data_IF_929347717693
#
_entry.id   IF_929347717693
#
_cell.length_a   1.000
_cell.length_b   1.000
_cell.length_c   1.000
_cell.angle_alpha   90.00
_cell.angle_beta   90.00
_cell.angle_gamma   90.00
#
_symmetry.space_group_name_H-M   'P 1'
#
loop_
_entity.id
_entity.type
_entity.pdbx_description
1 polymer ?
#
# COMPACT_ATOMS: atom_id res chain seq x y z
N UNK A 1 6.76 -27.91 -20.76
CA UNK A 1 7.47 -25.99 -20.88
C UNK A 1 6.19 -25.32 -19.92
N UNK A 2 5.64 -25.08 -18.93
CA UNK A 2 4.33 -24.62 -18.60
C UNK A 2 4.99 -22.80 -18.82
N UNK A 3 4.12 -22.48 -19.16
CA UNK A 3 3.91 -20.99 -19.51
C UNK A 3 4.63 -20.30 -17.89
N UNK A 4 5.03 -18.96 -18.17
CA UNK A 4 5.44 -18.02 -17.03
C UNK A 4 4.31 -17.69 -16.47
N UNK A 5 3.96 -17.73 -15.84
CA UNK A 5 2.15 -17.15 -15.01
C UNK A 5 2.78 -15.73 -14.56
N UNK A 6 1.74 -14.62 -15.36
CA UNK A 6 1.46 -13.39 -14.87
C UNK A 6 0.95 -13.18 -13.53
N UNK A 7 1.42 -14.32 -12.40
CA UNK A 7 0.38 -14.07 -11.01
C UNK A 7 0.93 -12.67 -10.56
N UNK A 8 -0.31 -12.01 -10.58
CA UNK A 8 -0.95 -10.60 -9.82
C UNK A 8 -0.45 -11.27 -7.94
N UNK A 9 0.51 -10.04 -7.48
CA UNK A 9 0.61 -10.52 -5.99
C UNK A 9 0.53 -9.92 -5.10
N UNK A 10 -0.48 -10.16 -4.11
CA UNK A 10 -1.08 -9.40 -3.05
C UNK A 10 -0.20 -9.49 -1.64
N UNK A 11 0.32 -8.80 -1.28
CA UNK A 11 1.53 -8.40 -0.18
C UNK A 11 0.14 -7.50 1.19
N UNK A 12 0.23 -8.45 2.39
CA UNK A 12 -0.67 -7.69 3.10
C UNK A 12 0.30 -7.39 4.53
N UNK A 13 0.29 -6.50 5.27
CA UNK A 13 0.26 -6.44 6.46
C UNK A 13 -0.49 -7.23 7.34
N UNK A 14 -0.05 -7.92 8.64
CA UNK A 14 -0.63 -8.87 9.54
C UNK A 14 -1.93 -7.83 10.60
N UNK A 15 -1.45 -7.11 11.29
CA UNK A 15 -2.21 -6.54 12.20
C UNK A 15 -2.82 -5.48 11.95
N UNK A 16 -4.22 -5.66 12.44
CA UNK A 16 -5.43 -4.80 11.78
C UNK A 16 -5.75 -4.31 10.03
N UNK A 17 -4.75 -4.79 9.77
CA UNK A 17 -5.02 -5.45 7.91
C UNK A 17 -5.87 -6.78 7.73
N UNK A 18 -4.95 -7.73 8.05
CA UNK A 18 -5.69 -8.88 8.15
C UNK A 18 -6.43 -9.78 9.62
N UNK A 19 -6.14 -8.95 10.58
CA UNK A 19 -6.73 -9.00 12.21
C UNK A 19 -7.69 -8.21 12.43
N UNK A 20 -8.58 -8.36 13.09
CA UNK A 20 -9.14 -7.81 14.04
C UNK A 20 -8.90 -6.81 15.20
N UNK A 21 -7.66 -7.49 15.52
CA UNK A 21 -7.15 -6.39 16.59
C UNK A 21 -5.91 -6.86 16.65
N UNK A 22 -4.93 -5.77 17.38
CA UNK A 22 -3.96 -6.37 17.32
C UNK A 22 -3.42 -7.71 18.07
N UNK A 23 -2.12 -8.75 17.51
CA UNK A 23 -1.83 -9.56 17.32
C UNK A 23 -0.56 -9.70 18.34
N UNK A 24 0.22 -8.74 18.04
CA UNK A 24 1.36 -8.07 19.04
C UNK A 24 0.85 -7.02 20.13
N UNK A 25 1.29 -7.58 20.94
CA UNK A 25 1.02 -6.71 22.68
C UNK A 25 2.57 -7.26 23.56
N UNK A 26 2.84 -6.03 24.05
CA UNK A 26 4.11 -6.57 25.63
C UNK A 26 4.06 -7.77 25.82
N UNK A 27 2.93 -8.37 26.43
CA UNK A 27 2.30 -9.25 27.47
C UNK A 27 1.88 -10.52 26.07
N UNK A 28 2.18 -10.42 25.16
CA UNK A 28 2.30 -11.81 24.23
C UNK A 28 3.64 -11.90 24.53
N UNK A 29 4.67 -10.80 23.70
CA UNK A 29 6.18 -10.81 24.21
C UNK A 29 7.03 -11.31 25.41
N UNK A 30 6.00 -11.06 26.27
CA UNK A 30 6.35 -11.44 27.93
C UNK A 30 6.11 -12.86 27.66
N UNK A 31 4.79 -13.75 27.38
CA UNK A 31 4.75 -14.84 27.34
C UNK A 31 5.23 -15.49 26.43
N UNK A 32 5.58 -15.51 25.74
CA UNK A 32 6.95 -16.02 24.66
C UNK A 32 8.25 -16.20 25.14
N UNK A 33 8.46 -15.10 25.65
CA UNK A 33 9.72 -14.49 26.35
C UNK A 33 10.38 -15.48 27.02
N UNK A 34 9.15 -15.80 28.05
CA UNK A 34 9.65 -16.32 29.26
C UNK A 34 8.78 -17.87 29.51
N UNK A 35 8.59 -18.53 28.18
CA UNK A 35 8.29 -19.93 28.32
C UNK A 35 8.58 -20.49 27.10
N UNK A 36 9.88 -21.63 27.08
CA UNK A 36 10.19 -22.40 26.51
C UNK A 36 9.16 -22.58 24.82
N UNK A 37 8.42 -22.11 24.68
CA UNK A 37 7.46 -22.53 23.54
C UNK A 37 8.25 -22.73 22.32
N UNK A 38 7.69 -24.02 21.96
CA UNK A 38 8.42 -24.14 20.71
C UNK A 38 7.80 -23.59 19.67
N UNK A 39 8.46 -23.37 18.16
CA UNK A 39 7.92 -22.88 17.03
C UNK A 39 6.31 -23.53 16.84
N UNK A 40 6.41 -25.08 16.93
CA UNK A 40 5.26 -25.52 17.11
C UNK A 40 3.95 -25.19 17.99
N UNK A 41 3.94 -24.80 19.14
CA UNK A 41 3.03 -24.28 19.74
C UNK A 41 2.38 -23.13 19.14
N UNK A 42 3.83 -22.02 19.48
CA UNK A 42 3.78 -20.36 18.79
C UNK A 42 2.04 -20.96 17.63
N UNK A 43 2.96 -21.69 16.69
CA UNK A 43 1.87 -22.00 15.31
C UNK A 43 1.03 -22.47 15.71
N UNK A 44 0.25 -23.53 16.60
CA UNK A 44 -0.43 -23.70 17.08
C UNK A 44 -1.35 -22.96 17.11
N UNK A 45 -1.27 -21.97 18.51
CA UNK A 45 -1.69 -20.67 19.01
C UNK A 45 -2.29 -19.54 18.08
N UNK A 46 -1.54 -19.48 16.72
CA UNK A 46 -1.84 -19.03 15.95
C UNK A 46 -3.45 -19.19 15.09
N UNK A 47 -3.13 -20.20 15.22
CA UNK A 47 -4.13 -21.13 14.13
C UNK A 47 -5.56 -21.03 15.09
N UNK A 48 -5.34 -21.30 16.35
CA UNK A 48 -6.59 -20.99 17.75
C UNK A 48 -6.76 -19.77 17.80
N UNK A 49 -5.93 -19.06 17.71
CA UNK A 49 -6.77 -17.81 17.80
C UNK A 49 -7.51 -16.81 16.45
N UNK A 50 -6.70 -17.48 15.06
CA UNK A 50 -7.24 -16.84 13.72
C UNK A 50 -8.92 -17.22 14.04
N UNK A 51 -9.59 -18.21 14.38
CA UNK A 51 -10.98 -18.35 14.74
C UNK A 51 -12.19 -17.40 14.61
N UNK A 52 -11.47 -16.10 15.38
CA UNK A 52 -12.26 -15.21 15.96
C UNK A 52 -11.54 -13.72 15.64
N UNK A 53 -10.37 -14.14 15.53
CA UNK A 53 -9.22 -12.00 15.08
C UNK A 53 -9.42 -11.95 13.89
N UNK A 54 -9.82 -13.18 12.77
CA UNK A 54 -9.71 -13.02 11.40
C UNK A 54 -10.33 -11.82 10.77
N UNK A 55 -10.51 -10.59 9.82
CA UNK A 55 -11.44 -10.06 9.26
C UNK A 55 -12.26 -10.68 8.76
N UNK A 56 -13.85 -10.62 8.56
CA UNK A 56 -14.32 -11.29 7.06
C UNK A 56 -14.08 -10.51 5.86
N UNK A 57 -13.61 -11.40 4.84
CA UNK A 57 -13.88 -11.21 3.46
C UNK A 57 -11.97 -10.26 3.42
N UNK A 58 -10.80 -11.19 4.02
CA UNK A 58 -10.07 -10.70 3.59
C UNK A 58 -9.84 -11.57 2.13
N UNK A 59 -9.02 -11.05 1.04
CA UNK A 59 -8.77 -11.64 -0.38
C UNK A 59 -7.52 -12.04 -0.34
N UNK A 60 -7.07 -13.01 0.99
CA UNK A 60 -6.07 -14.14 0.65
C UNK A 60 -6.59 -15.58 0.10
N UNK A 61 -5.59 -15.38 -1.09
CA UNK A 61 -5.93 -16.39 -2.37
C UNK A 61 -4.28 -16.77 -2.25
N UNK A 62 -4.17 -17.99 -2.32
CA UNK A 62 -2.98 -18.68 -2.29
C UNK A 62 -2.84 -20.09 -3.36
N UNK A 63 -3.16 -19.95 -4.74
CA UNK A 63 -3.21 -21.32 -5.71
C UNK A 63 -2.39 -21.54 -6.75
N UNK A 64 -2.23 -22.52 -7.88
CA UNK A 64 -1.58 -21.76 -8.84
C UNK A 64 -1.74 -20.65 -9.39
N UNK A 65 -2.55 -19.60 -9.25
CA UNK A 65 -2.95 -18.50 -9.99
C UNK A 65 -2.74 -17.02 -9.63
N UNK A 66 -3.33 -17.44 -7.92
CA UNK A 66 -2.84 -16.41 -7.01
C UNK A 66 -1.80 -16.79 -6.24
N UNK A 67 -1.06 -15.41 -5.87
CA UNK A 67 -0.15 -15.59 -4.73
C UNK A 67 0.01 -14.69 -3.83
N UNK A 68 -0.69 -14.77 -2.40
CA UNK A 68 -0.48 -14.27 -1.41
C UNK A 68 0.70 -14.42 -0.69
N UNK A 69 1.16 -12.94 -0.07
CA UNK A 69 2.22 -13.25 1.13
C UNK A 69 1.96 -12.29 1.89
N UNK A 70 3.05 -11.89 3.14
CA UNK A 70 2.88 -10.74 4.59
C UNK A 70 4.33 -10.58 4.82
N UNK A 71 3.95 -9.09 4.84
CA UNK A 71 5.04 -8.10 4.96
C UNK A 71 4.35 -7.38 6.24
N UNK A 72 5.19 -8.10 7.50
CA UNK A 72 4.50 -7.99 8.93
C UNK A 72 6.41 -7.17 9.62
N UNK A 73 5.71 -6.21 10.47
CA UNK A 73 6.66 -5.98 11.57
C UNK A 73 6.75 -6.87 13.07
N UNK A 74 5.96 -7.77 12.72
CA UNK A 74 5.71 -8.90 14.03
C UNK A 74 7.16 -9.74 13.94
N UNK A 75 7.41 -9.93 15.08
CA UNK A 75 9.19 -11.05 15.15
C UNK A 75 8.40 -12.21 15.33
N UNK A 76 7.00 -12.56 15.20
CA UNK A 76 6.82 -14.10 15.08
C UNK A 76 6.53 -14.72 14.07
N UNK A 77 6.86 -15.61 13.04
CA UNK A 77 6.00 -15.57 11.61
C UNK A 77 4.98 -17.08 11.69
N UNK A 78 5.92 -17.80 12.80
CA UNK A 78 5.37 -18.80 13.15
C UNK A 78 3.89 -19.04 13.23
N UNK A 79 3.52 -17.57 14.07
CA UNK A 79 2.32 -17.15 14.74
C UNK A 79 1.24 -16.84 13.91
N UNK A 80 1.77 -15.68 12.54
CA UNK A 80 1.05 -15.61 11.31
C UNK A 80 0.95 -16.45 10.78
N UNK A 81 1.60 -17.40 10.78
CA UNK A 81 1.78 -19.32 9.88
C UNK A 81 0.65 -19.74 10.17
N UNK A 82 0.25 -19.80 11.51
CA UNK A 82 -0.89 -20.07 12.19
C UNK A 82 -2.49 -19.64 11.38
N UNK A 83 -2.07 -18.14 11.85
CA UNK A 83 -3.35 -17.35 11.25
C UNK A 83 -3.87 -18.11 9.74
N UNK A 84 -2.86 -17.81 8.25
CA UNK A 84 -2.50 -18.53 6.99
C UNK A 84 -2.73 -19.85 7.14
N UNK A 85 -2.50 -20.62 7.97
CA UNK A 85 -3.21 -22.13 8.07
C UNK A 85 -4.76 -22.14 8.07
N UNK A 86 -4.68 -21.46 9.10
CA UNK A 86 -6.25 -21.55 8.91
C UNK A 86 -7.24 -20.62 8.00
N UNK A 87 -6.92 -19.73 7.59
CA UNK A 87 -7.54 -18.74 6.35
C UNK A 87 -7.35 -19.88 4.96
N UNK A 88 -6.33 -20.88 4.58
CA UNK A 88 -6.64 -21.50 4.03
C UNK A 88 -7.07 -22.92 4.33
N UNK A 89 -7.68 -23.65 5.45
CA UNK A 89 -7.82 -24.65 5.52
C UNK A 89 -6.30 -25.98 5.51
N UNK A 90 -5.06 -25.12 5.39
CA UNK A 90 -4.19 -25.82 4.95
C UNK A 90 -3.31 -26.24 5.96
N UNK A 91 -2.46 -26.95 6.65
CA UNK A 91 -1.18 -26.92 6.85
C UNK A 91 -0.02 -26.38 6.26
N UNK A 92 0.89 -25.59 7.02
CA UNK A 92 1.63 -24.76 6.46
C UNK A 92 3.21 -25.35 6.99
N UNK A 93 4.01 -25.90 6.57
CA UNK A 93 5.78 -26.17 7.58
C UNK A 93 6.41 -25.36 7.15
N UNK A 94 7.27 -24.53 7.77
CA UNK A 94 8.39 -24.22 7.50
C UNK A 94 9.57 -24.62 6.79
N UNK A 95 10.02 -24.06 5.30
CA UNK A 95 11.06 -24.59 4.51
C UNK A 95 12.76 -24.27 4.87
N UNK A 96 12.73 -22.69 5.27
CA UNK A 96 13.62 -21.96 5.39
C UNK A 96 13.64 -20.60 5.64
N UNK A 97 14.25 -20.23 6.29
CA UNK A 97 14.57 -18.74 6.30
C UNK A 97 15.62 -17.58 5.66
N UNK A 98 15.55 -16.65 5.17
CA UNK A 98 16.20 -15.67 4.19
C UNK A 98 16.17 -14.43 4.51
N UNK A 99 17.35 -14.04 4.93
CA UNK A 99 17.78 -12.82 5.32
C UNK A 99 18.20 -11.70 4.52
N UNK A 100 18.25 -10.48 4.54
CA UNK A 100 18.19 -9.22 3.47
C UNK A 100 19.36 -8.49 3.99
N UNK A 101 20.30 -8.00 2.97
CA UNK A 101 21.28 -6.57 3.99
C UNK A 101 20.48 -5.69 4.73
N UNK A 102 21.39 -4.76 5.21
CA UNK A 102 20.94 -3.74 5.74
C UNK A 102 19.99 -2.88 5.57
N UNK A 103 18.79 -2.43 5.88
CA UNK A 103 18.33 -3.03 7.16
C UNK A 103 17.81 -4.30 7.57
N UNK A 104 18.37 -5.37 8.17
CA UNK A 104 17.81 -6.20 8.19
C UNK A 104 16.32 -7.16 8.35
N UNK A 105 16.04 -7.34 7.44
CA UNK A 105 14.41 -8.09 7.26
C UNK A 105 15.13 -9.55 7.38
N UNK A 106 13.78 -10.09 7.88
CA UNK A 106 14.03 -11.79 7.73
C UNK A 106 12.46 -12.30 6.55
N UNK A 107 12.62 -13.17 6.07
CA UNK A 107 11.83 -14.27 5.15
C UNK A 107 11.54 -15.45 5.42
N UNK A 108 10.18 -15.76 6.34
CA UNK A 108 10.03 -17.45 6.32
C UNK A 108 9.31 -17.93 5.06
N UNK A 109 9.71 -18.93 4.52
CA UNK A 109 9.34 -19.67 3.42
C UNK A 109 8.60 -20.69 3.70
N UNK A 110 7.15 -20.75 3.94
CA UNK A 110 6.40 -21.87 4.01
C UNK A 110 5.51 -22.99 2.85
N UNK A 111 5.68 -24.35 3.24
CA UNK A 111 5.52 -25.15 2.30
C UNK A 111 4.12 -25.15 2.62
N UNK A 112 3.02 -25.07 2.14
CA UNK A 112 1.52 -25.64 1.68
C UNK A 112 0.98 -26.87 0.99
N UNK A 113 0.34 -27.32 2.09
CA UNK A 113 -0.42 -28.83 2.14
C UNK A 113 -0.61 -28.53 0.84
N UNK A 114 -0.80 -29.70 -0.19
CA UNK A 114 -1.49 -29.59 -1.96
C UNK A 114 -1.58 -28.11 -2.31
N UNK A 115 -0.60 -28.09 -2.37
CA UNK A 115 -0.38 -26.15 -2.85
C UNK A 115 1.22 -26.44 -3.49
N UNK A 116 1.68 -26.02 -4.95
CA UNK A 116 3.10 -26.07 -5.09
C UNK A 116 3.78 -25.00 -4.81
N UNK A 117 3.16 -24.06 -4.44
CA UNK A 117 3.68 -22.54 -4.30
C UNK A 117 3.74 -22.35 -2.74
N UNK A 118 5.01 -22.16 -2.53
CA UNK A 118 5.28 -21.58 -1.45
C UNK A 118 4.44 -20.13 -0.72
N UNK A 119 4.07 -19.97 0.95
CA UNK A 119 3.66 -18.57 0.96
C UNK A 119 5.22 -18.29 1.78
N UNK A 120 5.34 -17.14 1.69
CA UNK A 120 6.45 -16.02 2.09
C UNK A 120 5.57 -14.97 2.99
N UNK A 121 6.37 -15.12 4.61
CA UNK A 121 6.14 -14.12 5.32
C UNK A 121 7.43 -13.22 6.01
N UNK A 122 7.55 -12.00 5.45
CA UNK A 122 8.63 -11.25 5.79
C UNK A 122 7.96 -10.60 7.23
N UNK A 123 9.60 -10.54 8.01
CA UNK A 123 8.82 -10.32 9.43
C UNK A 123 10.09 -9.38 10.13
N UNK A 124 10.51 -8.72 10.72
CA UNK A 124 11.61 -7.64 11.84
C UNK A 124 12.07 -9.15 12.53
N UNK A 125 13.29 -9.21 12.61
CA UNK A 125 13.30 -10.61 13.71
C UNK A 125 13.87 -10.12 15.17
N UNK A 126 14.29 -8.57 15.13
CA UNK A 126 14.98 -8.00 16.50
C UNK A 126 13.91 -8.08 17.31
N UNK A 127 14.04 -7.35 18.73
CA UNK A 127 13.39 -7.76 19.54
C UNK A 127 13.75 -6.09 20.71
N UNK A 128 13.24 -5.53 21.23
CA UNK A 128 13.74 -4.67 22.29
C UNK A 128 14.35 -3.54 21.77
N UNK A 129 15.62 -2.93 22.14
CA UNK A 129 16.03 -1.75 21.62
C UNK A 129 16.23 -1.99 20.22
N UNK A 130 16.97 -2.76 19.92
CA UNK A 130 16.82 -3.02 18.79
C UNK A 130 16.11 -2.88 17.74
N UNK A 131 15.15 -3.49 18.23
CA UNK A 131 13.85 -3.44 17.04
C UNK A 131 13.57 -1.51 17.00
N UNK A 132 13.03 -1.48 17.84
CA UNK A 132 13.38 0.47 17.67
C UNK A 132 14.25 1.12 17.09
N UNK A 133 15.49 0.85 16.95
CA UNK A 133 16.65 1.32 16.51
C UNK A 133 16.22 0.59 15.35
N UNK A 134 16.19 -0.30 14.52
CA UNK A 134 15.70 -0.88 13.04
C UNK A 134 14.84 -0.22 12.86
N UNK A 135 13.53 0.22 13.47
CA UNK A 135 12.31 0.86 12.95
C UNK A 135 12.51 1.91 12.48
N UNK A 136 13.25 2.96 12.84
CA UNK A 136 13.68 3.99 12.72
C UNK A 136 14.49 4.18 11.68
N UNK A 137 15.33 3.34 10.91
CA UNK A 137 16.15 3.12 9.62
C UNK A 137 15.00 2.82 8.36
N UNK A 138 13.53 2.41 8.75
CA UNK A 138 13.01 1.98 7.65
C UNK A 138 12.10 3.20 7.37
N UNK A 139 11.58 2.74 5.80
CA UNK A 139 11.08 4.04 5.29
C UNK A 139 9.56 3.02 4.96
N UNK A 140 8.53 3.25 5.96
CA UNK A 140 7.44 1.95 6.05
C UNK A 140 8.35 0.41 5.58
N UNK A 141 7.26 -0.33 4.95
CA UNK A 141 7.78 -1.40 4.58
C UNK A 141 8.17 -1.65 3.29
N UNK A 142 8.58 -0.65 2.86
CA UNK A 142 9.25 -1.10 1.67
C UNK A 142 10.69 -1.79 1.05
N UNK A 143 11.43 -1.71 2.28
CA UNK A 143 12.75 -2.82 2.44
C UNK A 143 12.07 -4.33 2.47
N UNK A 144 11.03 -4.22 3.20
CA UNK A 144 10.12 -6.04 3.05
C UNK A 144 9.43 -6.15 1.84
N UNK A 145 8.69 -5.21 1.51
CA UNK A 145 8.28 -5.56 -0.61
C UNK A 145 9.56 -5.78 -1.28
N UNK A 146 10.18 -4.65 -1.23
CA UNK A 146 11.50 -4.98 -2.18
C UNK A 146 12.03 -6.25 -2.37
N UNK A 147 12.48 -6.90 -0.62
CA UNK A 147 12.96 -7.76 -0.56
C UNK A 147 12.05 -9.02 -0.97
N UNK A 148 11.31 -9.32 -0.45
CA UNK A 148 9.90 -10.09 -0.95
C UNK A 148 9.73 -10.22 -2.85
N UNK A 149 9.68 -9.38 -3.11
CA UNK A 149 10.08 -8.74 -4.75
C UNK A 149 10.79 -9.62 -5.22
N UNK A 150 11.88 -9.31 -5.07
CA UNK A 150 13.57 -9.64 -5.34
C UNK A 150 13.42 -11.44 -5.21
N UNK A 151 12.46 -11.83 -4.13
CA UNK A 151 12.70 -13.51 -3.77
C UNK A 151 12.10 -14.10 -4.47
N UNK A 152 10.73 -13.66 -4.83
CA UNK A 152 9.75 -14.27 -5.75
C UNK A 152 10.28 -14.05 -7.03
N UNK A 153 10.97 -13.25 -7.88
CA UNK A 153 11.28 -13.51 -9.11
C UNK A 153 12.33 -14.29 -9.05
N UNK A 154 13.64 -14.20 -8.00
CA UNK A 154 15.00 -15.23 -8.42
C UNK A 154 14.52 -16.54 -8.17
N UNK A 155 12.94 -17.38 -7.84
CA UNK A 155 12.37 -18.36 -7.38
C UNK A 155 11.73 -18.51 -8.33
N UNK A 156 11.31 -17.43 -9.41
CA UNK A 156 10.08 -17.88 -10.83
C UNK A 156 9.01 -18.01 -10.37
N UNK A 157 8.67 -17.34 -9.48
CA UNK A 157 7.29 -17.54 -8.74
C UNK A 157 6.62 -16.05 -9.09
N UNK A 158 7.45 -15.22 -9.82
CA UNK A 158 6.76 -13.94 -10.78
C UNK A 158 7.79 -13.54 -11.28
N UNK A 159 7.14 -12.70 -12.52
CA UNK A 159 7.82 -11.71 -13.27
C UNK A 159 8.57 -10.41 -12.98
N UNK A 160 9.47 -9.82 -13.37
CA UNK A 160 10.14 -8.31 -12.88
C UNK A 160 8.55 -7.32 -13.01
N UNK A 161 8.03 -7.64 -14.13
CA UNK A 161 6.61 -6.92 -14.20
C UNK A 161 5.91 -7.15 -14.17
N UNK A 162 5.75 -8.04 -12.64
CA UNK A 162 4.84 -8.48 -12.23
C UNK A 162 3.80 -7.20 -11.17
N UNK A 163 2.64 -6.89 -11.07
CA UNK A 163 2.16 -5.99 -10.34
C UNK A 163 2.04 -6.77 -8.89
N UNK A 164 2.02 -5.91 -7.90
CA UNK A 164 1.85 -5.88 -6.54
C UNK A 164 0.82 -5.37 -6.04
N UNK A 165 -0.20 -5.98 -5.72
CA UNK A 165 -1.24 -5.31 -4.17
C UNK A 165 -0.80 -5.16 -3.31
N UNK A 166 -0.28 -3.96 -2.65
CA UNK A 166 -0.26 -3.85 -1.01
C UNK A 166 -1.57 -3.28 -0.22
N UNK A 167 -1.78 -4.27 1.01
CA UNK A 167 -2.89 -3.70 1.89
C UNK A 167 -2.11 -3.70 2.71
N UNK A 168 -2.35 -2.07 3.73
CA UNK A 168 -1.91 -1.78 4.80
C UNK A 168 -2.74 -1.29 5.66
N UNK A 169 -3.02 -1.22 7.07
CA UNK A 169 -3.92 -0.35 7.87
C UNK A 169 -2.98 1.04 8.56
N UNK A 170 -1.48 0.91 8.39
CA UNK A 170 -0.92 2.21 8.60
C UNK A 170 -0.52 3.22 7.23
N UNK A 171 -1.12 4.71 7.61
CA UNK A 171 -1.05 5.40 6.85
C UNK A 171 0.08 5.92 6.42
N UNK A 172 1.64 5.50 7.19
CA UNK A 172 2.54 6.11 6.81
C UNK A 172 3.29 4.78 5.48
N UNK A 173 3.01 3.42 6.47
CA UNK A 173 3.30 2.66 4.93
C UNK A 173 2.89 2.71 4.14
N UNK A 174 1.51 2.69 4.23
CA UNK A 174 0.84 3.45 2.85
C UNK A 174 1.47 4.11 1.86
N UNK A 175 1.22 5.40 2.58
CA UNK A 175 2.21 6.58 1.71
C UNK A 175 3.37 6.19 1.18
N UNK A 176 4.43 5.55 2.12
CA UNK A 176 5.63 4.99 1.64
C UNK A 176 5.60 4.34 0.55
N UNK A 177 4.97 3.38 0.45
CA UNK A 177 4.53 2.15 -0.16
C UNK A 177 4.33 3.07 -2.12
N UNK A 178 3.91 3.76 -2.05
CA UNK A 178 3.82 4.96 -3.55
C UNK A 178 4.56 4.95 -3.82
N UNK A 179 5.94 5.01 -3.73
CA UNK A 179 7.00 5.80 -4.06
C UNK A 179 7.72 4.44 -4.84
N UNK A 180 6.74 2.86 -4.65
CA UNK A 180 7.66 1.77 -5.11
C UNK A 180 7.11 1.43 -6.64
N UNK A 181 8.17 1.44 -7.30
CA UNK A 181 7.59 1.04 -8.91
C UNK A 181 6.90 -0.38 -8.67
N UNK A 182 5.81 -0.34 -9.79
CA UNK A 182 5.60 -1.98 -9.75
C UNK A 182 4.41 -1.81 -8.74
N UNK A 183 3.57 -1.30 -7.88
CA UNK A 183 3.39 -1.26 -6.54
C UNK A 183 1.84 -1.04 -6.35
N UNK A 184 0.57 -0.89 -6.82
CA UNK A 184 -0.54 -0.60 -6.22
C UNK A 184 -0.81 -0.76 -4.59
N UNK A 185 -0.93 0.71 -4.05
CA UNK A 185 -1.27 0.62 -2.43
C UNK A 185 -2.49 0.80 -2.26
N UNK A 186 -2.92 -0.02 -1.30
CA UNK A 186 -4.92 0.04 -1.00
C UNK A 186 -4.55 0.11 0.60
N UNK A 187 -5.38 1.15 1.13
CA UNK A 187 -5.00 1.83 2.72
C UNK A 187 -6.42 1.16 3.72
N UNK A 188 -6.48 -0.04 4.03
CA UNK A 188 -7.21 -0.82 5.13
C UNK A 188 -7.98 0.17 6.09
N UNK A 189 -9.23 -0.39 6.16
CA UNK A 189 -10.06 0.38 7.65
C UNK A 189 -9.45 -0.59 8.79
N UNK A 190 -8.68 -0.19 9.74
CA UNK A 190 -7.88 -0.64 11.42
C UNK A 190 -9.39 -1.29 12.02
N UNK A 191 -10.55 -0.14 11.78
CA UNK A 191 -11.83 -0.79 13.06
C UNK A 191 -12.36 -1.61 12.65
N UNK A 192 -13.01 -1.59 11.20
CA UNK A 192 -13.81 -2.48 10.64
C UNK A 192 -13.20 -3.81 10.62
N UNK A 193 -14.56 -4.58 11.15
CA UNK A 193 -14.52 -6.12 11.21
C UNK A 193 -14.51 -6.92 10.24
N UNK A 194 -14.74 -5.89 8.80
CA UNK A 194 -14.92 -6.49 7.57
C UNK A 194 -13.55 -5.96 6.86
N UNK A 195 -12.77 -6.87 6.02
CA UNK A 195 -11.86 -6.04 4.89
C UNK A 195 -12.25 -5.09 4.01
N UNK A 196 -11.97 -3.68 4.66
CA UNK A 196 -12.31 -2.44 3.78
C UNK A 196 -11.14 -1.90 3.56
N UNK A 197 -11.07 -1.46 1.94
CA UNK A 197 -10.00 -0.71 1.49
C UNK A 197 -11.10 1.05 1.42
N UNK A 198 -10.33 1.93 2.35
CA UNK A 198 -10.29 3.42 2.57
C UNK A 198 -10.43 3.89 1.51
N UNK A 199 -9.35 3.73 0.42
CA UNK A 199 -8.34 4.69 -0.29
C UNK A 199 -7.76 3.47 -0.87
N UNK A 200 -7.13 3.70 -2.20
CA UNK A 200 -6.38 3.45 -3.39
C UNK A 200 -5.58 4.50 -3.77
N UNK A 201 -4.37 3.88 -4.29
CA UNK A 201 -3.59 4.58 -4.84
C UNK A 201 -3.96 4.96 -6.41
N UNK A 202 -4.65 4.40 -7.66
CA UNK A 202 -6.01 4.32 -8.05
C UNK A 202 -6.38 5.78 -7.90
N UNK A 203 -7.34 5.73 -6.63
CA UNK A 203 -8.24 6.80 -6.79
C UNK A 203 -7.29 7.68 -6.76
N UNK A 204 -6.25 7.81 -5.97
CA UNK A 204 -6.20 9.27 -5.32
C UNK A 204 -5.40 9.83 -6.71
N UNK A 205 -4.90 9.07 -7.76
CA UNK A 205 -4.38 10.18 -8.95
C UNK A 205 -5.76 10.50 -10.05
N UNK A 206 -6.65 9.64 -9.82
CA UNK A 206 -8.02 10.65 -10.41
C UNK A 206 -8.55 11.71 -9.98
N UNK A 207 -8.59 11.95 -8.75
CA UNK A 207 -8.72 12.65 -7.52
C UNK A 207 -7.82 14.13 -7.72
N UNK A 208 -6.59 13.40 -7.85
CA UNK A 208 -5.67 14.78 -8.24
C UNK A 208 -5.24 15.20 -9.61
N UNK A 209 -6.31 14.26 -10.57
CA UNK A 209 -6.17 14.91 -12.40
C UNK A 209 -7.19 15.64 -12.27
N UNK A 210 -8.09 15.23 -11.32
CA UNK A 210 -9.47 15.96 -11.31
C UNK A 210 -9.17 17.62 -11.00
N UNK A 211 -8.56 17.89 -9.77
CA UNK A 211 -8.02 19.05 -9.08
C UNK A 211 -6.74 19.82 -10.19
N UNK A 212 -6.17 19.51 -10.23
CA UNK A 212 -5.81 19.97 -11.56
C UNK A 212 -6.00 20.38 -12.79
N UNK A 213 -6.84 19.79 -13.11
CA UNK A 213 -8.04 20.38 -14.37
C UNK A 213 -8.80 21.53 -14.17
N UNK A 214 -9.38 21.21 -12.54
CA UNK A 214 -10.27 22.67 -11.86
C UNK A 214 -9.36 23.89 -11.96
N UNK A 215 -8.15 23.34 -11.14
CA UNK A 215 -6.91 24.71 -11.22
C UNK A 215 -6.69 25.49 -12.51
N UNK A 216 -6.29 24.47 -13.40
CA UNK A 216 -5.86 25.39 -14.83
C UNK A 216 -7.10 25.70 -15.68
N UNK A 217 -8.47 25.49 -15.41
CA UNK A 217 -9.85 25.48 -15.86
C UNK A 217 -9.77 27.15 -15.28
N UNK A 218 -9.34 27.14 -13.44
CA UNK A 218 -9.69 28.77 -12.94
C UNK A 218 -8.89 29.15 -13.45
N UNK A 219 -7.60 29.01 -13.91
CA UNK A 219 -6.81 30.08 -13.66
C UNK A 219 -6.77 30.05 -15.32
N UNK A 220 -7.58 30.05 -16.41
CA UNK A 220 -7.56 30.39 -18.02
C UNK A 220 -8.80 31.41 -18.02
N UNK A 221 -9.83 30.58 -16.47
CA UNK A 221 -11.28 31.69 -16.89
C UNK A 221 -10.67 33.02 -16.25
N UNK A 222 -9.77 33.22 -15.22
CA UNK A 222 -9.00 34.20 -14.65
C UNK A 222 -8.59 35.58 -15.57
N UNK A 223 -7.71 34.77 -16.48
CA UNK A 223 -6.59 35.36 -17.50
C UNK A 223 -7.92 35.76 -18.77
N UNK A 224 -8.93 34.71 -19.17
CA UNK A 224 -9.97 35.26 -20.24
C UNK A 224 -10.88 36.28 -19.85
N UNK A 225 -10.92 36.56 -18.52
CA UNK A 225 -12.29 37.42 -17.99
C UNK A 225 -11.04 38.97 -18.10
N UNK A 226 -9.85 38.77 -17.74
CA UNK A 226 -8.98 40.18 -17.39
C UNK A 226 -8.77 40.63 -18.88
N UNK A 227 -8.47 39.54 -19.98
CA UNK A 227 -8.50 40.17 -21.34
C UNK A 227 -9.88 40.59 -22.06
N UNK A 228 -10.67 40.54 -21.50
CA UNK A 228 -12.22 40.64 -22.14
C UNK A 228 -12.23 41.96 -21.21
N UNK A 229 -12.14 42.03 -20.01
CA UNK A 229 -12.28 43.64 -19.31
C UNK A 229 -11.16 44.85 -20.46
N UNK A 230 -9.97 44.28 -20.61
CA UNK A 230 -9.22 44.96 -21.38
C UNK A 230 -9.61 45.40 -22.62
N UNK A 231 -10.01 44.52 -23.42
CA UNK A 231 -10.88 44.94 -24.39
C UNK A 231 -12.08 45.89 -24.80
N UNK A 232 -12.82 45.50 -23.64
CA UNK A 232 -14.10 46.35 -23.17
C UNK A 232 -13.26 48.11 -22.76
N UNK A 233 -12.44 47.78 -22.21
CA UNK A 233 -11.62 49.32 -21.87
C UNK A 233 -11.74 49.96 -22.96
N UNK A 234 -10.87 49.37 -23.54
CA UNK A 234 -9.96 49.86 -25.43
C UNK A 234 -11.24 50.30 -26.42
N UNK A 235 -12.26 49.68 -26.15
CA UNK A 235 -13.27 49.92 -27.04
C UNK A 235 -14.12 51.22 -26.86
N UNK A 236 -14.42 51.22 -25.08
CA UNK A 236 -15.20 52.41 -24.64
C UNK A 236 -13.99 53.62 -24.85
N UNK A 237 -12.72 53.34 -24.29
CA UNK A 237 -11.98 54.70 -24.64
C UNK A 237 -11.85 54.77 -26.01
N UNK A 238 -11.62 54.22 -27.21
CA UNK A 238 -11.70 54.31 -28.44
C UNK A 238 -13.15 55.18 -29.11
N UNK A 239 -14.08 54.43 -28.84
CA UNK A 239 -15.32 55.48 -28.80
C UNK A 239 -15.23 56.79 -28.45
N UNK A 240 -15.33 56.40 -27.34
CA UNK A 240 -15.02 58.02 -26.36
C UNK A 240 -13.93 59.39 -27.60
N UNK A 241 -12.96 58.68 -27.72
CA UNK A 241 -12.24 59.18 -28.68
C UNK A 241 -12.61 59.74 -29.97
N UNK A 242 -13.54 58.87 -30.55
CA UNK A 242 -14.27 58.98 -31.94
C UNK A 242 -15.74 60.14 -32.08
N UNK A 243 -16.30 60.21 -30.64
CA UNK A 243 -17.31 60.97 -30.01
C UNK A 243 -16.47 62.60 -30.23
N UNK A 244 -15.53 62.25 -29.38
CA UNK A 244 -14.74 64.36 -29.20
C UNK A 244 -14.59 64.66 -30.47
N UNK A 245 -13.51 63.53 -31.34
CA UNK A 245 -13.51 64.02 -32.65
C UNK A 245 -13.86 64.57 -33.57
N UNK A 246 -15.38 63.81 -33.70
CA UNK A 246 -16.51 64.79 -34.60
C UNK A 246 -17.51 65.95 -33.56
N UNK A 247 -17.77 66.18 -32.43
CA UNK A 247 -18.04 67.27 -31.79
C UNK A 247 -17.21 68.24 -31.74
N UNK A 248 -15.58 68.15 -31.98
CA UNK A 248 -14.64 69.12 -32.47
C UNK A 248 -15.01 69.60 -33.77
N UNK A 249 -15.31 68.80 -34.79
CA UNK A 249 -15.89 69.13 -36.35
C UNK A 249 -17.21 69.67 -36.70
N UNK A 250 -17.74 69.67 -35.56
CA UNK A 250 -19.02 70.42 -35.87
C UNK A 250 -18.95 72.47 -35.04
N UNK A 251 -18.17 72.29 -34.45
CA UNK A 251 -17.77 74.01 -34.03
C UNK A 251 -16.84 74.63 -34.84
N UNK A 252 -16.12 74.06 -36.72
CA UNK A 252 -15.80 74.75 -37.61
C UNK A 252 -16.59 74.82 -38.31
N UNK A 253 -17.72 74.75 -38.77
CA UNK A 253 -18.10 75.25 -39.60
C UNK A 253 -19.32 76.23 -39.35
N UNK A 254 -19.05 77.64 -38.43
CA UNK A 254 -20.54 78.62 -38.08
C UNK A 254 -19.38 80.17 -38.63
#
# INVERSE_FOLDING_TARGET
MAGKLKANIRIFDFDLTISKGHTFSSYCLDRIARADFLEEDIYKLGKKLAVHNIKNGVPFEHDADHLSAIATYHNNPAFIAGYISHMLGKELKLAETLTSDEPATAINVYTVEGIDRPIFISYLPDMGNAFQAKMAMLQGKNNQINFLKKTLIAREQITETAIIDFYDDTDTNYVEAQNLEGVNCHFISRTNPNFTIIASQAARVLEKNEMIMDSDISELSGELSTEVEKVNEAIITGTTTITNANAISSNLTS
#
